data_IF_607058610086
#
_entry.id   IF_607058610086
#
_cell.length_a   1.000
_cell.length_b   1.000
_cell.length_c   1.000
_cell.angle_alpha   90.00
_cell.angle_beta   90.00
_cell.angle_gamma   90.00
#
_symmetry.space_group_name_H-M   'P 1'
#
loop_
_entity.id
_entity.type
_entity.pdbx_description
1 polymer ?
#
# COMPACT_ATOMS: atom_id res chain seq x y z
N UNK A 1 -18.27 -16.17 33.22
CA UNK A 1 -18.35 -15.85 31.82
C UNK A 1 -17.14 -16.09 30.97
N UNK A 2 -16.93 -16.33 30.17
CA UNK A 2 -16.00 -16.97 29.46
C UNK A 2 -16.33 -16.12 28.29
N UNK A 3 -15.46 -15.03 27.84
CA UNK A 3 -15.76 -14.24 26.82
C UNK A 3 -15.68 -14.81 25.55
N UNK A 4 -16.11 -15.65 24.65
CA UNK A 4 -16.16 -16.41 23.82
C UNK A 4 -14.93 -15.61 22.77
N UNK A 5 -13.94 -16.16 22.72
CA UNK A 5 -13.06 -15.43 21.73
C UNK A 5 -13.74 -15.60 20.15
N UNK A 6 -14.34 -14.69 19.38
CA UNK A 6 -14.21 -15.01 18.28
C UNK A 6 -12.88 -14.95 17.31
N UNK A 7 -12.92 -16.44 16.91
CA UNK A 7 -11.23 -16.26 15.86
C UNK A 7 -12.44 -16.00 14.49
N UNK A 8 -10.80 -15.09 13.35
CA UNK A 8 -12.07 -14.80 12.22
C UNK A 8 -11.87 -13.68 11.88
N UNK A 9 -12.90 -13.37 11.04
CA UNK A 9 -13.55 -12.03 10.47
C UNK A 9 -14.29 -11.64 11.30
N UNK A 10 -14.41 -10.09 11.82
CA UNK A 10 -15.38 -9.49 12.75
C UNK A 10 -15.66 -8.57 12.08
N UNK A 11 -17.01 -7.54 12.19
CA UNK A 11 -17.04 -6.51 12.47
C UNK A 11 -15.90 -5.29 13.02
N UNK A 12 -16.00 -4.20 12.81
CA UNK A 12 -15.10 -3.25 12.64
C UNK A 12 -14.77 -2.83 14.52
N UNK A 13 -16.52 -3.01 15.19
CA UNK A 13 -16.79 -2.89 16.27
C UNK A 13 -16.66 -4.11 17.45
N UNK A 14 -16.29 -5.26 16.45
CA UNK A 14 -15.54 -6.34 17.32
C UNK A 14 -14.14 -6.27 17.60
N UNK A 15 -13.74 -6.03 16.60
CA UNK A 15 -12.18 -5.79 16.70
C UNK A 15 -10.97 -5.03 17.67
N UNK A 16 -10.63 -5.66 18.77
CA UNK A 16 -10.04 -5.18 19.44
C UNK A 16 -8.75 -4.11 19.44
N UNK A 17 -8.43 -3.68 18.24
CA UNK A 17 -7.59 -3.11 17.71
C UNK A 17 -7.79 -2.34 16.48
N UNK A 18 -9.00 -2.32 16.23
CA UNK A 18 -9.46 -1.60 15.13
C UNK A 18 -9.50 -0.07 15.31
N UNK A 19 -9.61 0.92 16.17
CA UNK A 19 -9.79 1.94 16.25
C UNK A 19 -8.22 2.51 16.93
N UNK A 20 -7.21 1.77 17.63
CA UNK A 20 -5.39 2.05 16.92
C UNK A 20 -5.37 2.31 15.48
N UNK A 21 -6.07 1.35 15.12
CA UNK A 21 -5.53 1.16 13.36
C UNK A 21 -6.27 2.56 12.45
N UNK A 22 -7.37 2.45 12.99
CA UNK A 22 -7.99 4.01 12.81
C UNK A 22 -7.54 5.44 13.15
N UNK A 23 -7.17 5.17 14.33
CA UNK A 23 -6.23 6.43 14.74
C UNK A 23 -4.83 6.70 14.33
N UNK A 24 -4.24 5.40 14.06
CA UNK A 24 -3.09 6.01 12.85
C UNK A 24 -3.25 6.13 11.56
N UNK A 25 -4.10 6.29 10.84
CA UNK A 25 -4.33 6.18 9.20
C UNK A 25 -5.18 7.40 9.34
N UNK A 26 -5.64 8.00 10.27
CA UNK A 26 -6.09 9.30 10.32
C UNK A 26 -5.03 10.44 10.94
N UNK A 27 -3.52 10.37 11.24
CA UNK A 27 -2.59 10.77 11.46
C UNK A 27 -1.35 10.78 11.08
N UNK A 28 -1.84 9.67 9.26
CA UNK A 28 -0.24 9.23 9.12
C UNK A 28 -0.18 10.65 7.81
N UNK A 29 1.13 10.47 7.75
CA UNK A 29 1.62 11.35 6.55
C UNK A 29 2.25 10.58 5.19
N UNK A 30 1.68 10.61 4.70
CA UNK A 30 2.44 10.35 3.26
C UNK A 30 3.55 10.31 2.59
N UNK A 31 4.62 9.19 2.86
CA UNK A 31 6.04 9.36 2.34
C UNK A 31 6.43 9.15 0.94
N UNK A 32 7.09 10.19 0.43
CA UNK A 32 7.10 9.46 -1.14
C UNK A 32 8.78 9.22 -1.42
N UNK A 33 9.44 9.08 -0.32
CA UNK A 33 11.06 9.01 -0.12
C UNK A 33 11.36 7.42 -0.74
N UNK A 34 11.42 7.25 -1.93
CA UNK A 34 11.70 5.86 -2.12
C UNK A 34 12.87 5.15 -1.22
N UNK A 35 12.66 3.86 -0.76
CA UNK A 35 13.32 2.63 0.09
C UNK A 35 13.62 1.70 -0.73
N UNK A 36 14.98 2.04 -0.67
CA UNK A 36 16.37 0.82 -1.29
C UNK A 36 16.05 -0.68 -0.59
N UNK A 37 15.30 -1.45 -1.30
CA UNK A 37 15.08 -2.66 -0.73
C UNK A 37 16.00 -3.72 -1.11
N UNK A 38 16.47 -4.84 -0.44
CA UNK A 38 16.95 -5.83 -1.27
C UNK A 38 15.76 -6.96 -1.99
N UNK A 39 16.08 -6.51 -3.16
CA UNK A 39 15.18 -7.37 -3.93
C UNK A 39 14.55 -9.17 -3.25
N UNK A 40 13.67 -9.74 -3.35
CA UNK A 40 13.21 -10.60 -3.07
C UNK A 40 12.09 -10.94 -4.26
N UNK A 41 12.46 -12.31 -4.75
CA UNK A 41 11.46 -13.03 -5.49
C UNK A 41 9.66 -14.05 -4.85
N UNK A 42 9.03 -13.84 -5.84
CA UNK A 42 7.72 -14.63 -4.60
C UNK A 42 7.64 -15.64 -6.31
N UNK A 43 7.72 -16.93 -4.90
CA UNK A 43 6.55 -17.94 -5.83
C UNK A 43 6.12 -18.18 -6.59
N UNK A 44 6.05 -18.35 -7.84
CA UNK A 44 4.58 -18.07 -8.81
C UNK A 44 4.39 -19.93 -8.73
N UNK A 45 3.02 -20.37 -8.19
CA UNK A 45 2.56 -21.36 -7.97
C UNK A 45 1.62 -21.88 -9.55
N UNK A 46 2.32 -21.65 -10.87
CA UNK A 46 1.37 -22.13 -11.89
C UNK A 46 0.87 -20.53 -12.55
N UNK A 47 -0.21 -20.37 -12.58
CA UNK A 47 -0.66 -18.67 -13.16
C UNK A 47 -0.90 -17.95 -12.18
N UNK A 48 -0.11 -17.64 -11.46
CA UNK A 48 -0.08 -16.53 -10.10
C UNK A 48 1.03 -15.26 -10.03
N UNK A 49 1.26 -15.20 -11.87
CA UNK A 49 1.78 -14.20 -12.64
C UNK A 49 1.40 -12.47 -12.00
N UNK A 50 -0.20 -13.10 -12.35
CA UNK A 50 -0.62 -11.56 -12.12
C UNK A 50 -0.66 -11.29 -10.98
N UNK A 51 -0.79 -11.82 -9.87
CA UNK A 51 -0.54 -11.36 -8.45
C UNK A 51 1.20 -10.74 -7.86
N UNK A 52 2.02 -11.94 -8.24
CA UNK A 52 2.70 -11.75 -8.09
C UNK A 52 3.62 -10.24 -8.26
N UNK A 53 3.39 -10.13 -9.44
CA UNK A 53 3.94 -8.69 -10.27
C UNK A 53 2.70 -7.79 -9.26
N UNK A 54 1.72 -7.58 -9.62
CA UNK A 54 1.09 -6.58 -8.75
C UNK A 54 1.55 -6.54 -7.19
N UNK A 55 1.50 -7.87 -6.94
CA UNK A 55 2.17 -7.52 -5.21
C UNK A 55 3.57 -6.82 -5.36
N UNK A 56 4.37 -7.12 -6.32
CA UNK A 56 5.47 -7.11 -6.83
C UNK A 56 6.12 -5.13 -6.54
N UNK A 57 5.14 -4.47 -7.44
CA UNK A 57 4.49 -3.09 -8.03
C UNK A 57 4.28 -2.34 -6.32
N UNK A 58 3.47 -3.08 -5.71
CA UNK A 58 3.05 -2.55 -4.87
C UNK A 58 3.99 -2.36 -3.60
N UNK A 59 4.61 -3.29 -3.67
CA UNK A 59 6.03 -3.30 -2.86
C UNK A 59 6.56 -1.76 -3.22
N UNK A 60 7.16 -2.00 -4.57
CA UNK A 60 7.78 -1.11 -4.93
C UNK A 60 7.08 0.41 -4.94
N UNK A 61 6.34 0.68 -4.48
CA UNK A 61 5.51 2.15 -4.55
C UNK A 61 5.97 2.30 -3.46
N UNK A 62 6.70 3.75 -2.70
CA UNK A 62 6.77 4.11 -1.67
C UNK A 62 6.31 4.28 -0.95
N UNK A 63 5.04 5.74 -0.91
CA UNK A 63 3.51 5.68 -0.24
C UNK A 63 3.27 4.66 0.61
N UNK A 64 2.59 3.65 -0.49
CA UNK A 64 2.12 2.22 -0.39
C UNK A 64 3.32 1.71 0.76
N UNK A 65 4.41 1.53 0.70
CA UNK A 65 5.27 0.80 1.32
C UNK A 65 4.97 1.61 2.59
N UNK A 66 5.02 2.92 2.79
CA UNK A 66 5.43 3.46 4.02
C UNK A 66 4.17 3.29 4.76
N UNK A 67 2.80 3.74 4.48
CA UNK A 67 1.75 3.51 4.99
C UNK A 67 1.86 2.07 5.65
N UNK A 68 1.69 1.05 5.07
CA UNK A 68 1.67 -0.07 5.25
C UNK A 68 2.76 -0.73 6.51
N UNK A 69 3.67 0.09 6.56
CA UNK A 69 5.00 -0.23 7.29
C UNK A 69 4.76 1.02 8.87
N UNK A 70 3.93 1.48 8.39
CA UNK A 70 3.17 2.44 9.74
C UNK A 70 2.56 1.94 10.76
N UNK A 71 1.91 0.70 9.98
CA UNK A 71 0.90 0.16 11.21
C UNK A 71 1.87 -0.87 11.69
N UNK A 72 1.54 -1.18 12.56
CA UNK A 72 1.77 -2.35 13.38
C UNK A 72 1.52 -4.02 12.92
N UNK A 73 2.65 -4.83 12.84
CA UNK A 73 2.50 -6.25 12.82
C UNK A 73 1.67 -6.70 13.69
N UNK A 74 0.67 -7.17 13.78
CA UNK A 74 0.15 -7.90 15.38
C UNK A 74 -0.18 -9.33 14.86
N UNK A 75 0.34 -10.36 16.21
CA UNK A 75 -0.11 -11.72 16.50
C UNK A 75 -1.24 -11.61 16.81
N UNK A 76 -1.20 -13.14 16.45
CA UNK A 76 -2.83 -13.80 16.48
C UNK A 76 -2.98 -13.48 18.71
N UNK A 77 -2.08 -13.86 18.51
CA UNK A 77 -2.12 -13.59 20.34
C UNK A 77 -2.81 -12.37 20.86
N UNK A 78 -2.26 -11.40 20.08
CA UNK A 78 -2.65 -10.12 20.48
C UNK A 78 -3.89 -9.60 19.61
N UNK A 79 -4.10 -10.26 18.32
CA UNK A 79 -5.08 -9.64 17.78
C UNK A 79 -5.85 -10.71 17.12
N UNK A 80 -6.79 -11.62 17.94
CA UNK A 80 -7.45 -12.99 17.35
C UNK A 80 -8.30 -13.08 16.26
N UNK A 81 -8.99 -11.97 16.43
CA UNK A 81 -9.85 -11.59 15.32
C UNK A 81 -10.02 -10.41 14.37
N UNK A 82 -10.05 -10.26 13.47
CA UNK A 82 -9.29 -9.33 12.14
C UNK A 82 -10.86 -8.54 11.73
N UNK A 83 -11.42 -7.21 11.68
CA UNK A 83 -11.97 -6.58 10.84
C UNK A 83 -11.14 -5.96 9.00
N UNK A 84 -9.70 -6.12 9.46
CA UNK A 84 -9.06 -5.65 8.26
C UNK A 84 -7.91 -6.79 7.87
N UNK A 85 -8.61 -8.03 7.36
CA UNK A 85 -7.62 -9.01 6.73
C UNK A 85 -7.14 -8.45 5.35
N UNK A 86 -7.22 -7.46 4.72
CA UNK A 86 -6.64 -7.02 3.72
C UNK A 86 -5.47 -5.87 4.08
N UNK A 87 -5.84 -5.08 5.21
CA UNK A 87 -4.58 -4.28 5.62
C UNK A 87 -3.50 -4.97 6.28
N UNK A 88 -3.85 -6.50 6.58
CA UNK A 88 -3.32 -7.27 8.03
C UNK A 88 -2.24 -7.81 6.87
N UNK A 89 -2.42 -8.44 5.50
CA UNK A 89 -1.94 -9.06 4.62
C UNK A 89 -1.11 -8.11 3.94
N UNK A 90 -1.49 -6.83 3.84
CA UNK A 90 -0.18 -5.82 3.27
C UNK A 90 0.88 -5.56 4.53
N UNK A 91 0.06 -5.18 5.29
CA UNK A 91 1.66 -4.81 6.51
C UNK A 91 2.42 -5.92 6.40
N UNK A 92 1.89 -7.03 6.28
CA UNK A 92 2.57 -8.27 6.43
C UNK A 92 3.53 -8.64 5.01
N UNK A 93 2.74 -8.62 4.21
CA UNK A 93 3.95 -8.31 3.23
C UNK A 93 4.61 -7.75 2.65
N UNK A 94 4.62 -6.09 3.03
CA UNK A 94 5.72 -5.08 3.61
C UNK A 94 6.74 -5.72 4.53
N UNK A 95 6.48 -6.52 5.35
CA UNK A 95 7.36 -6.87 6.10
C UNK A 95 8.32 -7.98 6.06
N UNK A 96 7.84 -8.51 4.71
CA UNK A 96 8.69 -9.76 4.05
C UNK A 96 9.85 -9.22 3.19
N UNK A 97 9.80 -7.60 2.97
CA UNK A 97 11.02 -7.03 2.37
C UNK A 97 11.46 -6.09 3.64
N UNK A 98 13.39 -6.44 3.48
CA UNK A 98 14.29 -5.40 4.09
C UNK A 98 15.16 -4.75 3.34
N UNK A 99 15.21 -3.68 3.99
CA UNK A 99 16.24 -2.48 3.44
C UNK A 99 17.16 -3.65 2.74
N UNK A 100 18.13 -2.97 1.70
CA UNK A 100 19.52 -3.33 1.03
C UNK A 100 20.44 -3.25 2.18
N UNK A 101 21.11 -4.49 2.07
CA UNK A 101 22.61 -4.53 3.28
C UNK A 101 23.65 -4.02 3.05
N UNK A 102 24.25 -3.15 3.83
CA UNK A 102 24.92 -1.89 3.10
C UNK A 102 26.38 -3.00 3.63
N UNK A 103 26.94 -2.29 2.00
CA UNK A 103 28.15 -3.62 1.40
C UNK A 103 29.30 -3.10 2.56
N UNK A 104 30.32 -4.10 3.30
CA UNK A 104 31.36 -3.55 4.00
C UNK A 104 32.48 -2.64 3.55
N UNK A 105 32.44 -1.40 4.64
CA UNK A 105 33.85 -1.00 4.14
C UNK A 105 34.74 -0.95 2.73
N UNK A 106 35.22 -0.76 1.19
CA UNK A 106 35.88 -1.28 0.20
C UNK A 106 37.12 -1.39 0.89
N UNK A 107 37.80 -2.84 1.25
CA UNK A 107 39.43 -2.92 0.95
C UNK A 107 39.35 -2.52 -0.45
N UNK A 108 40.38 -1.27 -0.61
CA UNK A 108 40.91 -0.80 -1.73
C UNK A 108 41.47 -1.86 -2.88
N UNK A 109 40.94 -2.35 -3.53
CA UNK A 109 41.29 -3.34 -4.50
C UNK A 109 40.79 -2.12 -5.84
N UNK A 110 41.69 -2.09 -6.56
CA UNK A 110 41.61 -1.04 -7.85
C UNK A 110 41.16 -1.41 -8.77
N UNK A 111 40.71 -1.31 -9.69
CA UNK A 111 40.23 -1.32 -11.32
C UNK A 111 39.25 -2.60 -11.64
N UNK A 112 38.43 -3.02 -10.93
CA UNK A 112 37.03 -3.55 -11.51
C UNK A 112 35.71 -2.70 -11.15
N UNK A 113 35.11 -2.89 -12.70
CA UNK A 113 33.88 -2.30 -12.74
C UNK A 113 32.78 -2.46 -11.19
N UNK A 114 32.28 -2.14 -10.83
CA UNK A 114 31.50 -2.13 -9.44
C UNK A 114 30.24 -2.74 -10.22
N UNK A 115 30.10 -3.51 -10.97
CA UNK A 115 28.30 -3.99 -10.83
C UNK A 115 28.24 -4.92 -9.35
N UNK A 116 27.51 -3.85 -8.53
CA UNK A 116 27.25 -4.31 -7.48
C UNK A 116 26.87 -5.31 -7.52
N UNK A 117 27.20 -6.71 -6.95
CA UNK A 117 26.59 -8.12 -6.75
C UNK A 117 25.12 -7.45 -6.34
N UNK A 118 24.14 -7.43 -6.40
CA UNK A 118 22.76 -7.43 -5.81
C UNK A 118 22.15 -9.23 -5.11
N UNK A 119 22.81 -9.32 -4.44
CA UNK A 119 22.06 -10.41 -3.78
C UNK A 119 20.64 -10.81 -3.40
N UNK A 120 19.89 -11.11 -4.20
CA UNK A 120 18.25 -11.02 -3.92
C UNK A 120 18.24 -11.91 -2.64
N UNK A 121 17.06 -11.75 -1.80
CA UNK A 121 16.73 -12.62 -0.59
C UNK A 121 16.09 -13.82 -1.26
N UNK A 122 16.10 -14.65 -0.54
CA UNK A 122 15.66 -15.82 -0.90
C UNK A 122 13.97 -15.93 -1.40
N UNK A 123 13.65 -16.26 -1.95
CA UNK A 123 11.83 -16.44 -2.89
C UNK A 123 10.86 -16.91 -1.98
N UNK A 124 10.14 -16.38 -1.52
CA UNK A 124 9.13 -17.00 -0.85
C UNK A 124 7.37 -17.12 -1.13
N UNK A 125 6.56 -17.47 -0.56
CA UNK A 125 5.31 -17.88 -0.98
C UNK A 125 4.26 -16.48 -0.35
N UNK A 126 3.55 -15.84 -0.70
CA UNK A 126 2.50 -15.35 0.33
C UNK A 126 1.22 -15.68 0.39
N UNK A 127 1.61 -16.57 1.02
CA UNK A 127 0.04 -17.86 1.26
C UNK A 127 -1.09 -16.90 1.87
N UNK A 128 -0.53 -15.64 2.85
CA UNK A 128 -1.81 -15.26 3.23
C UNK A 128 -2.48 -14.42 2.44
N UNK A 129 -2.30 -14.12 1.22
CA UNK A 129 -2.75 -12.87 -0.03
C UNK A 129 -3.78 -14.19 -0.34
N UNK A 130 -3.52 -15.25 -0.84
CA UNK A 130 -3.86 -16.33 -1.60
C UNK A 130 -5.62 -16.98 -0.71
N UNK A 131 -5.51 -16.56 0.40
CA UNK A 131 -6.45 -16.71 1.86
C UNK A 131 -7.18 -15.64 1.19
N UNK A 132 -6.82 -14.60 1.26
CA UNK A 132 -7.65 -13.02 0.83
C UNK A 132 -8.50 -13.89 -0.43
N UNK A 133 -7.90 -13.92 -1.73
CA UNK A 133 -8.62 -14.24 -3.08
C UNK A 133 -9.79 -15.47 -2.52
N UNK A 134 -9.88 -16.12 -1.84
CA UNK A 134 -10.37 -17.41 -1.25
C UNK A 134 -11.56 -17.14 -0.36
N UNK A 135 -11.39 -16.38 0.54
CA UNK A 135 -12.32 -15.87 1.76
C UNK A 135 -13.11 -14.72 1.37
N UNK A 136 -12.54 -13.81 0.30
CA UNK A 136 -13.44 -12.89 -0.23
C UNK A 136 -14.55 -13.32 -1.93
N UNK A 137 -14.46 -14.72 -1.84
CA UNK A 137 -15.28 -15.85 -3.04
C UNK A 137 -14.97 -15.16 -3.99
N UNK A 138 -13.63 -14.37 -4.75
CA UNK A 138 -13.75 -13.47 -5.65
C UNK A 138 -13.32 -14.26 -6.58
N UNK A 139 -13.68 -14.26 -8.41
CA UNK A 139 -13.30 -15.01 -9.44
C UNK A 139 -12.06 -15.30 -9.33
N UNK A 140 -11.03 -14.30 -9.18
CA UNK A 140 -9.73 -14.27 -9.59
C UNK A 140 -9.06 -15.67 -8.41
N UNK A 141 -9.98 -16.41 -7.60
CA UNK A 141 -9.36 -17.73 -6.46
C UNK A 141 -9.83 -18.81 -7.81
N UNK A 142 -10.00 -18.64 -9.36
CA UNK A 142 -10.18 -20.19 -9.83
C UNK A 142 -8.84 -20.41 -10.20
N UNK A 143 -8.54 -21.71 -9.41
CA UNK A 143 -7.33 -22.41 -9.51
C UNK A 143 -7.00 -22.55 -11.27
N UNK A 144 -6.18 -22.17 -11.76
CA UNK A 144 -5.40 -22.53 -13.19
C UNK A 144 -5.72 -21.51 -13.88
N UNK A 145 -6.69 -20.41 -13.36
CA UNK A 145 -6.70 -19.60 -14.93
C UNK A 145 -6.02 -18.32 -14.55
N UNK A 146 -5.12 -17.61 -15.67
CA UNK A 146 -5.00 -16.41 -15.68
C UNK A 146 -5.94 -15.46 -15.72
N UNK A 147 -5.82 -14.39 -15.04
CA UNK A 147 -6.62 -13.63 -14.75
C UNK A 147 -5.99 -12.18 -15.07
N UNK A 148 -6.31 -11.21 -15.37
CA UNK A 148 -5.48 -9.39 -15.97
C UNK A 148 -5.06 -9.05 -14.45
N UNK A 149 -3.83 -8.53 -14.58
CA UNK A 149 -3.30 -7.96 -13.38
C UNK A 149 -3.85 -6.67 -12.75
N UNK A 150 -4.42 -6.10 -14.01
CA UNK A 150 -5.07 -4.79 -13.38
C UNK A 150 -6.31 -4.71 -12.62
N UNK A 151 -7.32 -6.09 -12.97
CA UNK A 151 -8.22 -6.36 -12.35
C UNK A 151 -8.14 -6.77 -11.21
N UNK A 152 -6.86 -7.78 -10.95
CA UNK A 152 -6.28 -8.21 -9.71
C UNK A 152 -6.07 -6.77 -8.92
N UNK A 153 -5.17 -5.61 -9.41
CA UNK A 153 -5.04 -4.53 -8.91
C UNK A 153 -6.33 -3.81 -8.26
N UNK A 154 -6.61 -3.45 -9.14
CA UNK A 154 -8.61 -2.66 -8.55
C UNK A 154 -9.35 -3.25 -7.64
N UNK A 155 -9.18 -4.97 -7.43
CA UNK A 155 -9.63 -5.76 -5.93
C UNK A 155 -8.94 -5.78 -5.37
N UNK A 156 -7.61 -5.45 -5.27
CA UNK A 156 -6.56 -4.83 -3.66
C UNK A 156 -6.98 -3.80 -3.47
N UNK A 157 -6.54 -2.14 -4.53
CA UNK A 157 -6.93 -1.45 -3.97
C UNK A 157 -8.55 -1.04 -3.46
N UNK A 158 -9.47 -1.58 -3.75
CA UNK A 158 -10.55 -1.35 -3.45
C UNK A 158 -10.96 -2.10 -2.06
N UNK A 159 -10.40 -3.13 -1.83
CA UNK A 159 -10.11 -4.08 -0.89
C UNK A 159 -9.74 -3.21 0.54
N UNK A 160 -8.56 -2.62 0.43
CA UNK A 160 -7.80 -1.70 1.08
C UNK A 160 -8.38 -0.48 1.48
N UNK A 161 -8.98 0.09 0.44
CA UNK A 161 -10.07 1.24 0.43
C UNK A 161 -11.28 0.84 0.84
N UNK A 162 -12.20 0.18 0.92
CA UNK A 162 -13.59 -0.44 2.03
C UNK A 162 -13.07 -0.54 3.22
N UNK A 163 -11.80 -1.35 3.89
CA UNK A 163 -11.59 -1.67 5.11
C UNK A 163 -10.69 -0.20 5.64
N UNK A 164 -10.45 0.96 5.15
CA UNK A 164 -10.02 2.15 5.24
C UNK A 164 -10.91 2.97 5.62
N UNK A 165 -11.73 3.22 4.93
CA UNK A 165 -13.31 3.83 5.23
C UNK A 165 -13.95 3.38 6.66
N UNK A 166 -14.04 2.05 6.45
CA UNK A 166 -14.85 1.34 7.88
C UNK A 166 -14.33 1.42 9.14
N UNK A 167 -12.77 1.79 9.12
CA UNK A 167 -11.95 2.16 10.40
C UNK A 167 -12.12 3.44 10.45
N UNK A 168 -12.24 4.24 9.37
CA UNK A 168 -12.63 5.85 9.75
C UNK A 168 -14.14 6.20 10.17
N UNK A 169 -15.24 5.14 9.95
CA UNK A 169 -16.22 5.58 10.45
C UNK A 169 -16.30 5.47 12.22
N UNK A 170 -15.44 4.74 12.77
CA UNK A 170 -15.25 4.58 14.15
C UNK A 170 -15.20 5.83 14.86
N UNK A 171 -13.83 6.62 13.80
CA UNK A 171 -13.61 8.17 14.45
C UNK A 171 -14.46 9.62 14.44
N UNK A 172 -15.45 9.30 12.98
CA UNK A 172 -16.54 10.32 13.08
C UNK A 172 -17.92 9.81 12.69
N UNK A 173 -18.62 9.15 13.99
CA UNK A 173 -19.76 8.25 13.72
C UNK A 173 -21.27 9.18 12.42
N UNK A 174 -20.73 10.09 12.58
CA UNK A 174 -21.61 11.55 12.33
C UNK A 174 -21.72 12.32 10.99
N UNK A 175 -20.96 11.45 9.88
CA UNK A 175 -20.84 12.03 9.01
C UNK A 175 -21.40 11.20 7.31
N UNK A 176 -22.43 11.38 6.84
CA UNK A 176 -22.91 10.11 5.87
C UNK A 176 -22.63 11.00 4.62
N UNK A 177 -21.78 12.15 4.53
CA UNK A 177 -21.33 12.79 3.30
C UNK A 177 -20.06 13.16 3.39
N UNK A 178 -18.93 12.35 3.13
CA UNK A 178 -17.39 12.30 2.88
C UNK A 178 -17.58 12.72 1.50
N UNK A 179 -17.12 13.58 0.79
CA UNK A 179 -16.97 14.09 -0.66
C UNK A 179 -15.49 13.66 -0.28
N UNK A 180 -14.96 12.84 -1.12
CA UNK A 180 -14.02 12.00 -1.39
C UNK A 180 -12.65 12.75 -2.28
N UNK A 181 -11.91 13.61 -1.83
CA UNK A 181 -10.78 14.26 -2.41
C UNK A 181 -9.64 13.23 -2.65
N UNK A 182 -9.62 12.18 -3.60
CA UNK A 182 -8.31 11.75 -4.06
C UNK A 182 -6.83 12.82 -4.67
N UNK A 183 -6.32 12.90 -3.98
CA UNK A 183 -5.29 14.10 -4.71
C UNK A 183 -4.24 14.40 -2.76
N UNK A 184 -3.53 14.82 -3.04
CA UNK A 184 -2.63 16.16 -2.31
C UNK A 184 -3.57 17.26 -2.29
N UNK A 185 -3.82 17.81 -1.13
CA UNK A 185 -4.34 19.13 -0.29
C UNK A 185 -3.51 20.36 -1.24
N UNK A 186 -4.81 20.57 -2.37
CA UNK A 186 -3.77 22.15 -2.86
C UNK A 186 -4.63 23.05 -2.26
N UNK A 187 -2.67 23.80 -1.84
CA UNK A 187 -3.22 24.67 -1.21
C UNK A 187 -4.13 25.67 -1.85
N UNK A 188 -4.69 26.59 -1.57
CA UNK A 188 -5.69 27.04 -2.49
C UNK A 188 -4.99 28.27 -3.20
N UNK A 189 -4.76 27.72 -4.79
CA UNK A 189 -4.89 28.46 -5.86
C UNK A 189 -6.02 29.64 -6.17
N UNK A 190 -6.04 30.56 -4.97
CA UNK A 190 -6.92 32.15 -5.36
C UNK A 190 -5.62 32.99 -5.42
N UNK A 191 -4.59 32.97 -6.78
CA UNK A 191 -3.92 34.57 -6.60
C UNK A 191 -2.66 34.41 -8.11
N UNK A 192 -3.10 33.38 -9.41
CA UNK A 192 -2.76 33.35 -10.22
C UNK A 192 -3.34 33.32 -11.92
N UNK A 193 -4.32 33.71 -11.98
CA UNK A 193 -5.33 34.20 -12.80
C UNK A 193 -5.69 35.16 -13.16
N UNK A 194 -4.67 36.68 -12.72
CA UNK A 194 -4.99 37.67 -13.23
C UNK A 194 -3.71 38.41 -13.94
N UNK A 195 -2.89 37.80 -14.19
CA UNK A 195 -1.13 38.32 -14.82
C UNK A 195 -1.36 38.01 -16.18
N UNK A 196 -1.83 36.96 -16.82
CA UNK A 196 -2.02 36.27 -17.94
C UNK A 196 -2.13 37.30 -19.05
N UNK A 197 -3.74 37.94 -18.56
CA UNK A 197 -4.52 38.95 -19.58
C UNK A 197 -3.58 40.41 -19.53
N UNK A 198 -2.66 40.68 -18.74
CA UNK A 198 -2.11 42.16 -19.33
C UNK A 198 -0.96 42.10 -19.81
N UNK A 199 -0.39 40.84 -20.34
CA UNK A 199 1.09 40.70 -20.99
C UNK A 199 0.80 41.01 -22.36
N UNK A 200 -0.39 40.47 -23.36
CA UNK A 200 -0.89 40.59 -24.55
C UNK A 200 -1.32 41.19 -24.90
N UNK A 201 -1.70 42.74 -24.36
CA UNK A 201 -1.80 43.71 -25.35
C UNK A 201 -0.82 44.98 -25.50
N UNK A 202 0.01 44.73 -25.02
CA UNK A 202 1.52 45.40 -25.11
C UNK A 202 2.13 45.45 -26.38
N UNK A 203 1.83 44.37 -27.44
CA UNK A 203 2.59 43.72 -28.33
C UNK A 203 2.09 43.83 -29.84
N UNK A 204 1.40 44.81 -30.12
CA UNK A 204 0.87 45.12 -31.37
C UNK A 204 0.95 46.22 -31.73
N UNK A 205 2.07 46.88 -32.27
CA UNK A 205 2.56 48.24 -32.37
C UNK A 205 3.27 48.44 -33.48
N UNK A 206 3.45 47.95 -34.61
CA UNK A 206 4.17 48.13 -35.72
C UNK A 206 3.76 49.61 -36.61
N UNK A 207 4.94 50.64 -36.43
CA UNK A 207 4.77 51.39 -37.38
C UNK A 207 4.58 51.18 -39.16
N UNK A 208 3.28 52.08 -39.51
CA UNK A 208 3.56 53.07 -41.10
C UNK A 208 2.23 52.93 -41.25
#
# INVERSE_FOLDING_TARGET
MEVEVKEGLVPVSEDPVAIKIAELLENVTLIHKPVSLQPRGLINKGNWCYINATLQALVACPPMYHLMKFIPLYSKVQRPCTSTPMIDSFVRLMNEFTNMPVPPKPRQALGDKIVRDIRPGAAFEPTYIYRLLTVNKSSLSEKGRQEDAEEYLGFILNGLHEEMLNLKKLLSPSNEKLTISNGPKNHSVNEEEQEEQAIFHVAVGYPV
#
